data_IF_257316828660
#
_entry.id   IF_257316828660
#
_cell.length_a   1.000
_cell.length_b   1.000
_cell.length_c   1.000
_cell.angle_alpha   90.00
_cell.angle_beta   90.00
_cell.angle_gamma   90.00
#
_symmetry.space_group_name_H-M   'P 1'
#
loop_
_entity.id
_entity.type
_entity.pdbx_description
1 polymer ?
#
# COMPACT_ATOMS: atom_id res chain seq x y z
N UNK A 1 9.51 24.93 14.13
CA UNK A 1 8.56 25.14 12.97
C UNK A 1 7.84 23.82 12.50
N UNK A 2 6.33 24.08 13.07
CA UNK A 2 5.26 23.02 12.54
C UNK A 2 5.46 23.35 11.46
N UNK A 3 5.37 22.16 10.52
CA UNK A 3 5.42 22.68 8.93
C UNK A 3 3.38 22.30 8.82
N UNK A 4 2.65 23.69 8.59
CA UNK A 4 1.15 24.26 8.68
C UNK A 4 1.19 23.57 7.25
N UNK A 5 1.06 22.31 6.59
CA UNK A 5 0.37 21.21 5.37
C UNK A 5 -0.52 22.00 4.88
N UNK A 6 -0.88 22.61 4.15
CA UNK A 6 -1.80 23.60 3.43
C UNK A 6 -3.01 22.82 2.73
N UNK A 7 -4.15 22.56 2.75
CA UNK A 7 -5.12 21.74 2.34
C UNK A 7 -4.62 21.57 0.82
N UNK A 8 -4.32 21.92 -0.44
CA UNK A 8 -4.40 22.05 -1.36
C UNK A 8 -2.53 21.44 -1.57
N UNK A 9 -1.70 21.12 -0.89
CA UNK A 9 -0.57 20.26 -0.61
C UNK A 9 -0.84 18.82 -0.14
N UNK A 10 -1.50 18.80 0.96
CA UNK A 10 -2.75 17.41 1.31
C UNK A 10 -3.25 16.54 0.10
N UNK A 11 -3.79 17.31 -0.76
CA UNK A 11 -4.57 16.95 -1.84
C UNK A 11 -3.77 16.13 -2.69
N UNK A 12 -2.40 17.18 -3.23
CA UNK A 12 -1.68 16.51 -3.99
C UNK A 12 -0.76 15.32 -3.40
N UNK A 13 -0.83 15.25 -1.77
CA UNK A 13 0.16 13.94 -1.26
C UNK A 13 -1.05 12.70 -1.37
N UNK A 14 -2.25 12.75 -1.25
CA UNK A 14 -3.39 11.69 -1.41
C UNK A 14 -3.58 11.49 -2.65
N UNK A 15 -3.12 12.18 -3.98
CA UNK A 15 -2.91 11.72 -5.01
C UNK A 15 -1.91 10.70 -5.44
N UNK A 16 -0.69 11.47 -4.78
CA UNK A 16 1.05 10.69 -4.84
C UNK A 16 0.60 9.15 -4.43
N UNK A 17 -0.10 9.17 -2.98
CA UNK A 17 -0.27 8.19 -2.09
C UNK A 17 -1.06 6.91 -3.10
N UNK A 18 -1.93 7.74 -3.99
CA UNK A 18 -3.13 6.51 -4.88
C UNK A 18 -2.03 5.86 -5.57
N UNK A 19 -1.33 6.64 -6.37
CA UNK A 19 -0.54 6.16 -7.88
C UNK A 19 0.72 5.10 -7.04
N UNK A 20 0.74 5.26 -5.71
CA UNK A 20 2.03 4.39 -4.95
C UNK A 20 1.29 3.18 -4.61
N UNK A 21 -0.05 2.95 -4.05
CA UNK A 21 -1.07 2.30 -3.73
C UNK A 21 -0.78 1.24 -5.01
N UNK A 22 -1.66 1.92 -5.96
CA UNK A 22 -1.76 1.03 -7.69
C UNK A 22 -0.79 0.74 -7.78
N UNK A 23 1.01 1.63 -7.73
CA UNK A 23 2.12 0.35 -8.24
C UNK A 23 2.20 -0.32 -7.49
N UNK A 24 1.91 -0.90 -6.15
CA UNK A 24 2.04 -1.42 -5.11
C UNK A 24 1.20 -3.10 -5.66
N UNK A 25 0.11 -2.86 -5.57
CA UNK A 25 -1.02 -3.48 -6.19
C UNK A 25 -0.71 -4.17 -7.83
N UNK A 26 0.51 -3.00 -8.69
CA UNK A 26 0.57 -3.99 -9.78
C UNK A 26 1.75 -4.62 -9.67
N UNK A 27 2.58 -4.51 -8.87
CA UNK A 27 4.09 -5.21 -8.33
C UNK A 27 3.60 -6.47 -7.54
N UNK A 28 2.88 -6.69 -6.75
CA UNK A 28 2.26 -7.58 -5.91
C UNK A 28 1.65 -8.88 -7.27
N UNK A 29 0.34 -8.27 -8.11
CA UNK A 29 0.35 -9.56 -8.99
C UNK A 29 2.01 -9.98 -10.26
N UNK A 30 2.61 -8.64 -10.18
CA UNK A 30 3.55 -9.25 -10.80
C UNK A 30 4.77 -10.45 -10.32
N UNK A 31 4.65 -10.05 -8.36
CA UNK A 31 5.40 -11.26 -7.59
C UNK A 31 4.37 -12.71 -7.88
N UNK A 32 3.17 -12.49 -7.62
CA UNK A 32 2.44 -13.59 -8.05
C UNK A 32 2.58 -14.08 -9.34
N UNK A 33 2.61 -13.69 -9.94
CA UNK A 33 2.87 -14.05 -11.93
C UNK A 33 4.47 -14.88 -11.80
N UNK A 34 5.24 -14.02 -11.43
CA UNK A 34 6.58 -14.89 -11.28
C UNK A 34 6.63 -16.11 -10.11
N UNK A 35 5.93 -15.89 -9.18
CA UNK A 35 5.85 -17.24 -8.17
C UNK A 35 5.59 -18.62 -8.74
N UNK A 36 4.38 -18.35 -9.38
CA UNK A 36 3.51 -19.38 -10.58
C UNK A 36 4.51 -19.89 -11.41
N UNK A 37 5.36 -18.95 -11.96
CA UNK A 37 6.32 -19.60 -13.08
C UNK A 37 7.24 -20.32 -12.66
N UNK A 38 7.65 -20.34 -11.04
CA UNK A 38 8.72 -20.63 -10.31
C UNK A 38 8.56 -22.29 -10.14
N UNK A 39 7.31 -22.26 -9.61
CA UNK A 39 6.57 -23.47 -9.14
C UNK A 39 6.34 -24.32 -10.58
N UNK A 40 7.14 -24.24 -11.28
CA UNK A 40 7.36 -25.98 -12.37
C UNK A 40 6.56 -27.24 -12.17
N UNK A 41 6.57 -27.79 -12.94
CA UNK A 41 5.66 -29.10 -12.61
C UNK A 41 6.34 -30.61 -11.69
N UNK A 42 7.74 -30.12 -11.58
CA UNK A 42 8.82 -30.96 -10.39
C UNK A 42 8.49 -30.74 -9.00
N UNK A 43 7.72 -29.59 -8.83
CA UNK A 43 7.92 -28.43 -6.69
C UNK A 43 8.11 -29.89 -5.89
N UNK A 44 8.93 -29.99 -4.82
CA UNK A 44 9.30 -30.58 -3.62
C UNK A 44 7.82 -29.78 -2.82
N UNK A 45 7.32 -31.08 -1.89
CA UNK A 45 6.23 -30.79 -0.94
C UNK A 45 6.85 -29.30 -0.19
N UNK A 46 7.99 -29.21 -0.04
CA UNK A 46 8.87 -27.97 1.43
C UNK A 46 8.34 -26.99 0.31
N UNK A 47 8.66 -26.82 -1.13
CA UNK A 47 8.21 -25.71 -1.65
C UNK A 47 7.06 -24.86 -1.93
N UNK A 48 6.12 -25.92 -1.99
CA UNK A 48 4.64 -25.67 -1.84
C UNK A 48 4.28 -25.44 -0.26
N UNK A 49 4.97 -25.45 0.38
CA UNK A 49 4.28 -24.34 1.48
C UNK A 49 4.43 -23.38 1.81
N UNK A 50 6.18 -22.93 1.26
CA UNK A 50 6.50 -21.84 0.66
C UNK A 50 5.59 -20.87 -0.37
N UNK A 51 5.28 -21.69 -0.81
CA UNK A 51 4.26 -21.20 -2.14
C UNK A 51 3.18 -20.54 -1.24
N UNK A 52 2.68 -21.44 -0.72
CA UNK A 52 0.99 -21.04 -0.27
C UNK A 52 1.38 -19.69 1.04
N UNK A 53 2.30 -19.99 1.56
CA UNK A 53 2.54 -18.47 2.66
C UNK A 53 3.19 -17.32 1.46
N UNK A 54 3.45 -17.10 0.50
CA UNK A 54 3.69 -16.36 -0.64
C UNK A 54 2.48 -15.75 -0.87
N UNK A 55 1.64 -16.69 -1.54
CA UNK A 55 0.31 -16.62 -2.21
C UNK A 55 -0.67 -15.72 -0.95
N UNK A 56 -1.02 -16.33 0.76
CA UNK A 56 -1.79 -15.95 1.45
C UNK A 56 -1.12 -14.67 1.95
N UNK A 57 0.36 -14.28 1.93
CA UNK A 57 0.65 -12.77 2.25
C UNK A 57 0.76 -11.78 1.03
N UNK A 58 0.59 -12.02 -0.44
CA UNK A 58 0.02 -11.33 -1.28
C UNK A 58 -1.08 -10.88 -1.29
N UNK A 59 -2.05 -11.81 -1.03
CA UNK A 59 -3.71 -12.16 -0.73
C UNK A 59 -4.22 -10.93 0.34
N UNK A 60 -3.46 -11.11 1.43
CA UNK A 60 -3.29 -10.04 2.90
C UNK A 60 -2.88 -8.19 2.37
N UNK A 61 -1.70 -8.45 1.73
CA UNK A 61 -1.29 -6.76 1.24
C UNK A 61 -2.11 -6.52 -0.17
N UNK A 62 -2.90 -7.38 -0.70
CA UNK A 62 -3.69 -6.51 -1.56
C UNK A 62 -4.97 -6.11 -1.29
N UNK A 63 -5.44 -6.85 -0.17
CA UNK A 63 -6.58 -6.27 0.82
C UNK A 63 -6.36 -5.04 1.63
N UNK A 64 -5.19 -5.28 2.48
CA UNK A 64 -4.62 -3.74 2.94
C UNK A 64 -4.40 -2.65 2.11
N UNK A 65 -3.81 -3.11 0.52
CA UNK A 65 -3.75 -1.92 -0.25
C UNK A 65 -5.20 -1.37 -0.86
N UNK A 66 -5.86 -2.16 -1.34
CA UNK A 66 -7.37 -1.77 -1.11
C UNK A 66 -8.03 -0.82 -0.17
N UNK A 67 -8.23 -1.02 1.15
CA UNK A 67 -8.50 -0.67 2.43
C UNK A 67 -8.09 1.18 2.17
N UNK A 68 -6.58 0.56 2.34
CA UNK A 68 -5.88 1.83 2.00
C UNK A 68 -5.91 2.89 0.81
N UNK A 69 -6.17 1.97 -0.38
CA UNK A 69 -6.72 3.38 -1.49
C UNK A 69 -7.80 4.01 -0.95
N UNK A 70 -9.02 3.10 -0.53
CA UNK A 70 -10.51 3.12 0.03
C UNK A 70 -10.33 3.95 1.01
N UNK A 71 -9.86 4.62 1.63
CA UNK A 71 -9.05 5.31 2.92
C UNK A 71 -8.82 6.86 2.07
N UNK A 72 -7.67 6.46 1.21
CA UNK A 72 -7.31 8.21 0.46
C UNK A 72 -8.22 8.24 -0.44
N UNK A 73 -9.31 7.99 -1.10
CA UNK A 73 -10.50 8.25 -1.43
C UNK A 73 -11.30 9.01 -0.36
N UNK A 74 -11.71 8.29 0.53
CA UNK A 74 -12.57 8.91 1.47
C UNK A 74 -11.90 10.28 1.61
N UNK A 75 -10.92 10.16 2.36
CA UNK A 75 -10.35 11.57 2.86
C UNK A 75 -9.97 12.88 1.50
N UNK A 76 -9.84 12.76 0.33
CA UNK A 76 -9.68 13.32 -0.75
C UNK A 76 -11.37 13.85 -0.94
N UNK A 77 -12.09 13.03 -0.84
CA UNK A 77 -13.67 13.42 -0.59
C UNK A 77 -14.13 14.66 -0.52
N UNK A 78 -13.65 14.27 1.53
CA UNK A 78 -14.21 14.76 2.63
C UNK A 78 -13.64 16.08 2.48
N UNK A 79 -12.38 16.27 2.05
CA UNK A 79 -11.40 17.75 1.26
C UNK A 79 -11.74 18.54 0.62
N UNK A 80 -12.46 17.91 -0.59
CA UNK A 80 -12.98 18.38 -1.56
C UNK A 80 -14.58 19.13 -1.13
N UNK A 81 -15.23 18.17 0.06
CA UNK A 81 -16.52 18.66 0.37
C UNK A 81 -16.36 20.08 1.61
N UNK A 82 -15.31 20.26 2.04
CA UNK A 82 -15.02 21.49 3.13
C UNK A 82 -14.26 22.83 2.12
N UNK A 83 -14.15 22.77 0.84
CA UNK A 83 -14.04 23.97 0.60
C UNK A 83 -15.06 24.56 -0.13
N UNK A 84 -16.09 24.27 -0.07
CA UNK A 84 -17.66 24.42 -0.85
C UNK A 84 -18.65 25.51 -0.28
N UNK A 85 -18.14 25.47 1.13
CA UNK A 85 -18.87 25.98 2.23
C UNK A 85 -18.31 26.29 3.41
N UNK A 86 -17.01 26.17 3.99
CA UNK A 86 -16.33 26.69 5.37
C UNK A 86 -14.68 26.47 4.42
N UNK A 87 -13.66 27.59 3.98
CA UNK A 87 -12.62 27.51 4.23
C UNK A 87 -11.67 27.21 5.13
N UNK A 88 -12.38 26.11 6.34
CA UNK A 88 -11.32 25.85 7.30
C UNK A 88 -11.37 24.84 7.80
N UNK A 89 -10.68 24.03 7.06
CA UNK A 89 -10.25 22.80 8.37
C UNK A 89 -10.02 22.88 9.33
N UNK A 90 -11.31 22.32 10.17
CA UNK A 90 -10.87 22.75 12.03
C UNK A 90 -9.30 22.23 11.85
N UNK A 91 -8.77 22.78 12.38
CA UNK A 91 -7.01 22.36 11.86
C UNK A 91 -6.45 21.16 12.36
N UNK A 92 -7.49 20.95 14.04
CA UNK A 92 -7.34 19.40 14.47
C UNK A 92 -7.40 17.96 13.67
N UNK A 93 -8.92 17.97 12.76
CA UNK A 93 -9.40 17.32 11.90
C UNK A 93 -8.59 16.17 10.75
N UNK A 94 -7.99 17.68 10.23
CA UNK A 94 -7.25 17.90 9.16
C UNK A 94 -5.70 16.94 9.34
N UNK A 95 -4.94 17.66 9.97
CA UNK A 95 -4.00 17.50 10.71
C UNK A 95 -3.51 15.87 11.26
N UNK A 96 -4.73 15.37 12.11
CA UNK A 96 -4.80 14.10 12.81
C UNK A 96 -5.00 13.23 11.71
N UNK A 97 -5.88 13.51 10.68
CA UNK A 97 -6.65 12.24 9.69
C UNK A 97 -4.67 12.34 8.39
N UNK A 98 -4.33 13.38 8.28
CA UNK A 98 -3.32 13.49 7.67
C UNK A 98 -2.16 12.49 8.58
N UNK A 99 -1.57 12.61 9.41
CA UNK A 99 -0.65 12.26 10.86
C UNK A 99 -0.82 10.39 10.53
N UNK A 100 -2.28 10.04 10.40
CA UNK A 100 -2.76 8.68 10.61
C UNK A 100 -2.43 8.26 9.17
N UNK A 101 -3.25 8.54 8.00
CA UNK A 101 -2.72 8.39 6.64
C UNK A 101 -1.31 8.23 6.39
N UNK A 102 -0.39 8.75 6.82
CA UNK A 102 0.65 9.11 6.49
C UNK A 102 1.48 7.42 7.30
N UNK A 103 1.22 7.37 8.48
CA UNK A 103 1.58 6.41 9.14
C UNK A 103 1.12 5.14 8.38
N UNK A 104 0.06 4.82 8.14
CA UNK A 104 -0.71 3.84 7.57
C UNK A 104 0.51 3.63 6.09
N UNK A 105 0.33 4.44 5.44
CA UNK A 105 1.31 4.51 4.00
C UNK A 105 2.68 3.90 4.14
N UNK A 106 3.10 4.57 5.84
CA UNK A 106 4.81 4.21 6.00
C UNK A 106 5.16 2.76 6.34
N UNK A 107 4.07 2.31 7.33
CA UNK A 107 3.71 0.79 7.30
C UNK A 107 3.35 0.17 6.23
N UNK A 108 2.23 0.38 5.27
CA UNK A 108 2.20 0.00 3.96
C UNK A 108 3.84 -0.77 3.18
N UNK A 109 4.33 0.62 3.04
CA UNK A 109 5.47 0.27 2.40
C UNK A 109 6.59 -0.52 3.06
N UNK A 110 6.62 -0.49 4.00
CA UNK A 110 8.14 -0.82 5.51
C UNK A 110 7.58 -2.60 5.06
N UNK A 111 6.34 -3.43 5.24
CA UNK A 111 5.59 -4.04 5.21
C UNK A 111 6.38 -4.68 3.96
N UNK A 112 5.72 -3.79 2.65
CA UNK A 112 5.60 -4.51 1.15
C UNK A 112 7.17 -4.71 0.94
N UNK A 113 8.28 -3.59 0.93
CA UNK A 113 9.83 -4.05 0.75
C UNK A 113 10.09 -5.28 1.96
N UNK A 114 9.85 -5.17 3.10
CA UNK A 114 10.00 -6.83 3.60
C UNK A 114 9.56 -7.88 2.64
N UNK A 115 8.36 -7.97 2.79
CA UNK A 115 7.71 -9.27 1.93
C UNK A 115 8.58 -9.21 0.56
N UNK A 116 8.99 -8.31 -0.29
CA UNK A 116 9.62 -7.93 -1.98
C UNK A 116 11.03 -8.74 -1.36
N UNK A 117 11.81 -8.26 -0.56
CA UNK A 117 13.05 -9.18 0.19
C UNK A 117 12.81 -10.46 0.17
N UNK A 118 12.02 -10.89 1.19
CA UNK A 118 11.95 -11.91 1.60
C UNK A 118 11.07 -13.24 0.29
N UNK A 119 10.60 -12.46 -0.62
CA UNK A 119 10.64 -13.20 -1.77
C UNK A 119 11.53 -13.05 -2.62
N UNK A 120 12.42 -12.38 -3.04
CA UNK A 120 13.57 -12.42 -3.89
C UNK A 120 14.29 -13.14 -3.43
N UNK A 121 14.83 -13.52 -2.16
CA UNK A 121 15.82 -14.15 -1.26
C UNK A 121 15.31 -15.81 -1.49
N UNK A 122 13.74 -15.84 -1.86
CA UNK A 122 13.06 -17.15 -2.00
C UNK A 122 13.55 -17.62 -3.41
N UNK A 123 13.21 -16.75 -4.08
CA UNK A 123 13.65 -17.14 -5.94
C UNK A 123 14.91 -17.39 -5.37
N UNK A 124 15.98 -16.39 -5.23
CA UNK A 124 17.17 -16.42 -5.43
C UNK A 124 17.98 -18.27 -4.74
N UNK A 125 17.32 -18.69 -3.90
CA UNK A 125 17.57 -20.26 -3.22
C UNK A 125 16.81 -20.91 -4.14
N UNK A 126 15.78 -20.68 -4.44
CA UNK A 126 15.27 -21.45 -5.89
C UNK A 126 15.29 -21.37 -7.06
N UNK A 127 16.22 -20.81 -7.37
CA UNK A 127 16.89 -20.58 -8.63
C UNK A 127 17.90 -21.17 -9.13
#
# INVERSE_FOLDING_TARGET
MEQEVTLPEFHRTIAGWKDEVNSVRQDLTSLKDHLEKTIGSNTKHEMLAHVEHFQNQFIRHKEVADELFHDLKQASKRLAKDNDGDNTLNNKDGGSTMQYLTDRMHTFKRLFMALKSDFNRFIEKSS
#
